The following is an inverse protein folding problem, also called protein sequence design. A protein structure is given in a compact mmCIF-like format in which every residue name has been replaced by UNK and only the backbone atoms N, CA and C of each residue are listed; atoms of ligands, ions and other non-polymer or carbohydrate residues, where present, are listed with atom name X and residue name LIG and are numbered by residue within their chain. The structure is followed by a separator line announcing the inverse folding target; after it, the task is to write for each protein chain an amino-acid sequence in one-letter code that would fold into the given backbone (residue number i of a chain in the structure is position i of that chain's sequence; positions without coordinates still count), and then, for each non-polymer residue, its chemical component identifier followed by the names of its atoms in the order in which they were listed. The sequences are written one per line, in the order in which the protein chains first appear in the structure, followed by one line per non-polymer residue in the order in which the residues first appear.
data_IF_056550089354
#
_entry.id   IF_056550089354
#
_cell.length_a   1.000
_cell.length_b   1.000
_cell.length_c   1.000
_cell.angle_alpha   90.00
_cell.angle_beta   90.00
_cell.angle_gamma   90.00
#
_symmetry.space_group_name_H-M   'P 1'
#
loop_
_entity.id
_entity.type
_entity.pdbx_description
1 polymer ?
#
# COMPACT_ATOMS: atom_id res chain seq x y z
N UNK A 1 -1.90 22.39 -2.84
CA UNK A 1 -1.67 20.85 -2.01
C UNK A 1 -2.69 19.55 -2.06
N UNK A 2 -4.22 19.77 -1.35
CA UNK A 2 -5.67 19.39 -1.35
C UNK A 2 -5.76 18.60 -2.62
N UNK A 3 -5.78 19.28 -3.43
CA UNK A 3 -6.60 18.53 -5.32
C UNK A 3 -5.80 17.52 -5.15
N UNK A 4 -4.47 17.19 -5.09
CA UNK A 4 -3.45 16.45 -5.69
C UNK A 4 -3.44 14.83 -5.14
N UNK A 5 -3.97 15.29 -3.73
CA UNK A 5 -4.06 14.02 -2.69
C UNK A 5 -5.56 13.33 -3.31
N UNK A 6 -6.81 13.94 -3.63
CA UNK A 6 -7.91 13.30 -3.68
C UNK A 6 -7.94 12.51 -5.03
N UNK A 7 -7.03 13.46 -5.92
CA UNK A 7 -6.85 12.80 -7.15
C UNK A 7 -6.49 11.53 -6.93
N UNK A 8 -5.05 11.16 -6.49
CA UNK A 8 -4.29 10.02 -5.92
C UNK A 8 -5.14 9.01 -5.33
N UNK A 9 -6.39 9.28 -4.86
CA UNK A 9 -7.16 8.38 -3.50
C UNK A 9 -7.82 7.85 -5.07
N UNK A 10 -8.83 8.62 -5.65
CA UNK A 10 -9.95 8.27 -6.67
C UNK A 10 -9.25 7.50 -7.42
N UNK A 11 -7.59 7.73 -8.30
CA UNK A 11 -7.22 7.03 -8.59
C UNK A 11 -7.29 5.63 -8.82
N UNK A 12 -6.88 5.32 -6.99
CA UNK A 12 -6.38 4.15 -6.25
C UNK A 12 -7.65 3.62 -6.17
N UNK A 13 -8.69 4.09 -5.84
CA UNK A 13 -10.05 3.32 -5.95
C UNK A 13 -10.18 2.52 -7.07
N UNK A 14 -10.43 3.61 -7.82
CA UNK A 14 -10.79 3.29 -9.64
C UNK A 14 -9.26 1.68 -10.17
N UNK A 15 -7.97 1.52 -9.85
CA UNK A 15 -7.33 0.82 -9.83
C UNK A 15 -7.69 -0.37 -8.96
N UNK A 16 -8.60 -0.31 -8.24
CA UNK A 16 -8.42 -1.96 -6.92
C UNK A 16 -9.93 -1.76 -7.25
N UNK A 17 -11.06 -1.52 -7.82
CA UNK A 17 -12.15 -1.79 -7.18
C UNK A 17 -12.51 -3.34 -8.26
N UNK A 18 -11.68 -3.25 -9.49
CA UNK A 18 -11.57 -4.40 -10.32
C UNK A 18 -11.65 -6.00 -9.29
N UNK A 19 -10.34 -5.30 -9.24
CA UNK A 19 -9.86 -6.52 -8.16
C UNK A 19 -11.01 -7.27 -6.25
N UNK A 20 -11.51 -6.40 -6.42
CA UNK A 20 -12.39 -6.31 -5.44
C UNK A 20 -14.02 -6.66 -5.27
N UNK A 21 -14.28 -7.79 -4.34
CA UNK A 21 -15.77 -8.09 -4.44
C UNK A 21 -16.57 -6.85 -4.24
N UNK A 22 -16.99 -6.63 -5.70
CA UNK A 22 -18.18 -5.55 -5.27
C UNK A 22 -19.28 -5.66 -4.51
N UNK A 23 -19.78 -6.99 -4.38
CA UNK A 23 -20.54 -7.51 -3.39
C UNK A 23 -22.21 -6.89 -3.72
N UNK A 24 -22.98 -8.01 -4.13
CA UNK A 24 -24.46 -8.61 -4.63
C UNK A 24 -25.30 -8.12 -3.32
N UNK A 25 -24.75 -8.06 -1.97
CA UNK A 25 -25.70 -7.50 -1.16
C UNK A 25 -25.79 -6.09 -0.64
N UNK A 26 -27.05 -5.81 -0.01
CA UNK A 26 -27.16 -4.27 0.53
C UNK A 26 -26.87 -4.01 2.05
N UNK A 27 -25.86 -5.24 2.27
CA UNK A 27 -24.96 -5.28 4.02
C UNK A 27 -24.00 -5.21 3.85
N UNK A 28 -23.57 -5.43 2.54
CA UNK A 28 -21.72 -5.47 2.39
C UNK A 28 -21.37 -3.84 2.51
N UNK A 29 -20.06 -3.96 2.86
CA UNK A 29 -19.22 -2.61 3.55
C UNK A 29 -18.94 -2.11 1.72
N UNK A 30 -19.28 -0.94 1.42
CA UNK A 30 -18.49 -0.03 0.17
C UNK A 30 -17.22 -0.86 -0.25
N UNK A 31 -16.67 -0.97 -1.27
CA UNK A 31 -15.37 -0.62 -1.45
C UNK A 31 -14.78 0.44 -1.14
N UNK A 32 -14.98 1.28 -1.13
CA UNK A 32 -14.42 2.88 -0.79
C UNK A 32 -14.00 3.09 0.88
N UNK A 33 -15.08 2.54 1.22
CA UNK A 33 -14.70 2.37 2.94
C UNK A 33 -14.25 1.52 3.34
N UNK A 34 -13.88 -0.04 2.59
CA UNK A 34 -12.82 -0.98 3.17
C UNK A 34 -11.65 -0.29 2.50
N UNK A 35 -11.42 0.19 1.41
CA UNK A 35 -10.07 1.03 0.86
C UNK A 35 -9.81 2.14 1.82
N UNK A 36 -10.33 2.95 2.30
CA UNK A 36 -10.37 3.79 3.39
C UNK A 36 -9.90 3.25 4.75
N UNK A 37 -10.28 2.36 5.73
CA UNK A 37 -10.39 1.79 6.65
C UNK A 37 -8.70 0.88 6.42
N UNK A 38 -8.99 0.30 5.49
CA UNK A 38 -7.14 -0.51 4.91
C UNK A 38 -6.26 0.75 4.79
N UNK A 39 -6.38 1.62 4.22
CA UNK A 39 -5.19 2.44 4.10
C UNK A 39 -5.27 3.63 5.25
N UNK A 40 -5.43 3.77 5.89
CA UNK A 40 -5.57 4.10 7.08
C UNK A 40 -5.11 3.29 8.40
N UNK A 41 -5.15 1.97 8.20
CA UNK A 41 -4.75 1.26 8.85
C UNK A 41 -3.21 0.85 8.67
N UNK A 42 -2.72 1.29 7.36
CA UNK A 42 -0.97 1.01 6.99
C UNK A 42 -0.37 2.45 7.44
N UNK A 43 -1.14 3.29 7.15
CA UNK A 43 -0.79 4.99 7.93
C UNK A 43 -0.54 4.87 9.46
N UNK A 44 -1.14 4.48 10.26
CA UNK A 44 -1.11 4.41 11.27
C UNK A 44 0.22 3.12 12.13
N UNK A 45 -0.09 2.45 11.68
CA UNK A 45 0.14 0.88 11.65
C UNK A 45 -0.22 0.33 13.51
N UNK A 46 -1.42 0.30 13.44
CA UNK A 46 -1.90 0.37 14.22
C UNK A 46 -3.23 -0.68 13.76
N UNK A 47 -3.54 -1.86 14.37
CA UNK A 47 -4.39 -3.08 14.89
C UNK A 47 -5.52 -2.17 15.89
N UNK A 48 -6.52 -1.16 15.99
CA UNK A 48 -6.76 -0.74 16.59
C UNK A 48 -7.30 -0.71 18.32
N UNK A 49 -6.27 0.33 18.85
CA UNK A 49 -6.88 0.76 20.26
C UNK A 49 -8.28 0.68 20.51
N UNK A 50 -8.86 -0.05 21.49
CA UNK A 50 -10.14 -0.69 21.47
C UNK A 50 -11.01 0.32 22.38
N UNK A 51 -10.33 1.92 22.09
CA UNK A 51 -10.25 2.95 22.96
C UNK A 51 -11.33 3.83 21.83
N UNK A 52 -12.68 4.12 21.89
CA UNK A 52 -13.50 4.75 21.84
C UNK A 52 -13.23 6.18 21.04
N UNK A 53 -12.91 6.35 19.94
CA UNK A 53 -12.40 7.27 19.71
C UNK A 53 -12.13 7.06 17.36
N UNK A 54 -12.70 6.21 17.20
CA UNK A 54 -12.52 5.41 15.85
C UNK A 54 -14.52 6.06 15.18
N UNK A 55 -14.79 6.86 15.09
CA UNK A 55 -15.55 7.85 14.56
C UNK A 55 -16.15 8.23 13.21
N UNK A 56 -15.23 7.01 12.37
CA UNK A 56 -14.99 7.35 10.97
C UNK A 56 -15.26 6.13 10.33
N UNK A 57 -14.88 5.09 10.80
CA UNK A 57 -15.78 3.65 9.81
C UNK A 57 -16.05 2.94 11.19
N UNK A 58 -17.42 2.68 11.26
CA UNK A 58 -18.13 2.11 12.28
C UNK A 58 -18.13 0.46 11.84
N UNK A 59 -16.74 -0.30 11.96
CA UNK A 59 -17.14 -1.69 11.12
C UNK A 59 -16.27 -2.70 12.94
N UNK A 60 -17.24 -3.62 12.71
CA UNK A 60 -16.98 -4.52 13.78
C UNK A 60 -15.62 -5.17 13.59
N UNK A 61 -14.49 -5.20 14.11
CA UNK A 61 -13.00 -5.88 13.92
C UNK A 61 -12.91 -7.21 13.24
N UNK A 62 -13.61 -8.12 12.88
CA UNK A 62 -13.82 -8.99 11.86
C UNK A 62 -14.14 -9.13 10.48
N UNK A 63 -14.76 -7.79 10.53
CA UNK A 63 -15.29 -7.21 9.47
C UNK A 63 -14.17 -6.06 8.56
N UNK A 64 -13.28 -5.77 9.68
CA UNK A 64 -12.56 -4.68 9.69
C UNK A 64 -10.91 -5.28 8.97
N UNK A 65 -10.86 -6.39 9.52
CA UNK A 65 -9.22 -7.67 9.26
C UNK A 65 -9.75 -8.14 7.81
N UNK A 66 -11.38 -8.42 7.49
CA UNK A 66 -11.33 -9.24 6.15
C UNK A 66 -11.61 -7.85 5.14
N UNK A 67 -11.91 -6.96 5.27
CA UNK A 67 -11.72 -5.08 4.56
C UNK A 67 -9.93 -5.35 4.07
N UNK A 68 -8.89 -5.24 5.18
CA UNK A 68 -7.72 -5.11 5.04
C UNK A 68 -7.18 -6.30 4.32
N UNK A 69 -7.51 -7.41 4.48
CA UNK A 69 -7.16 -8.61 3.60
C UNK A 69 -6.93 -8.56 2.03
N UNK A 70 -8.64 -8.15 1.89
CA UNK A 70 -9.16 -7.93 0.75
C UNK A 70 -8.51 -7.22 -0.19
N UNK A 71 -7.71 -5.95 0.15
CA UNK A 71 -7.42 -4.73 -0.15
C UNK A 71 -5.87 -5.36 -0.22
N UNK A 72 -5.38 -5.43 0.71
CA UNK A 72 -4.18 -6.46 0.38
C UNK A 72 -3.65 -7.20 -0.69
N UNK A 73 -4.75 -7.84 -0.85
CA UNK A 73 -4.54 -9.24 -2.36
C UNK A 73 -5.06 -7.88 -3.73
N UNK A 74 -6.13 -7.14 -3.18
CA UNK A 74 -6.10 -5.91 -4.56
C UNK A 74 -4.89 -5.26 -4.85
N UNK A 75 -4.50 -4.87 -4.10
CA UNK A 75 -3.22 -4.09 -4.23
C UNK A 75 -1.50 -5.01 -4.68
N UNK A 76 -1.96 -6.18 -4.54
CA UNK A 76 -0.87 -7.31 -4.63
C UNK A 76 -0.79 -7.71 -6.46
N UNK A 77 -2.23 -7.81 -6.49
CA UNK A 77 -2.59 -7.51 -8.20
C UNK A 77 -2.16 -6.73 -8.75
N UNK A 78 -2.04 -5.47 -8.56
CA UNK A 78 -1.69 -4.20 -8.97
C UNK A 78 -0.03 -3.78 -8.80
N UNK A 79 0.21 -4.36 -8.14
CA UNK A 79 2.30 -4.34 -7.45
C UNK A 79 2.42 -3.77 -8.49
N UNK A 80 2.40 -4.71 -9.46
CA UNK A 80 3.44 -5.19 -10.45
C UNK A 80 3.99 -3.40 -11.58
N UNK A 81 2.55 -3.25 -11.48
CA UNK A 81 2.29 -1.86 -12.14
C UNK A 81 3.18 -0.67 -11.89
N UNK A 82 3.31 -0.37 -10.60
CA UNK A 82 3.74 0.43 -9.61
C UNK A 82 5.32 0.04 -8.68
N UNK A 83 5.93 -0.66 -8.67
CA UNK A 83 6.53 -1.54 -7.98
C UNK A 83 7.71 -2.33 -9.14
N UNK A 84 8.53 -1.56 -9.30
CA UNK A 84 9.20 -2.33 -10.17
C UNK A 84 10.83 -3.06 -9.55
N UNK A 85 11.09 -4.14 -8.76
CA UNK A 85 12.51 -4.72 -8.94
C UNK A 85 13.56 -4.83 -9.63
N UNK A 86 14.62 -4.36 -9.35
CA UNK A 86 15.48 -4.90 -10.62
C UNK A 86 16.01 -6.63 -10.33
N UNK A 87 15.71 -7.20 -11.46
CA UNK A 87 15.34 -8.57 -11.33
C UNK A 87 17.00 -9.15 -11.55
N UNK A 88 17.44 -8.27 -12.60
CA UNK A 88 18.58 -9.27 -13.19
C UNK A 88 19.76 -8.74 -12.74
N UNK A 89 20.90 -9.28 -12.70
CA UNK A 89 22.54 -9.03 -11.97
C UNK A 89 22.99 -7.90 -13.03
N UNK A 90 22.35 -7.29 -14.14
CA UNK A 90 22.95 -6.51 -14.70
C UNK A 90 21.84 -5.13 -13.96
N UNK A 91 20.99 -5.21 -13.72
CA UNK A 91 19.97 -4.23 -13.58
C UNK A 91 20.58 -3.68 -12.09
N UNK A 92 20.56 -4.88 -11.06
CA UNK A 92 21.19 -4.78 -10.08
C UNK A 92 22.54 -3.77 -9.84
N UNK A 93 23.44 -4.07 -10.99
CA UNK A 93 24.72 -3.82 -10.68
C UNK A 93 24.42 -2.25 -10.94
N UNK A 94 23.84 -1.97 -12.17
CA UNK A 94 23.79 -0.40 -12.28
C UNK A 94 23.25 0.20 -11.45
N UNK A 95 22.03 -0.45 -10.92
CA UNK A 95 21.07 0.76 -9.48
C UNK A 95 22.16 0.90 -8.90
N UNK A 96 23.45 -0.35 -8.11
CA UNK A 96 24.09 0.05 -7.13
C UNK A 96 25.41 0.79 -7.54
N UNK A 97 25.40 1.10 -8.90
CA UNK A 97 26.62 1.99 -9.54
C UNK A 97 25.84 3.50 -9.36
N UNK A 98 24.42 3.62 -9.41
CA UNK A 98 23.91 5.21 -9.56
C UNK A 98 23.69 5.54 -8.16
N UNK A 99 23.40 4.43 -7.40
CA UNK A 99 23.35 5.23 -5.86
C UNK A 99 24.99 5.74 -5.52
N UNK A 100 25.83 4.96 -5.62
CA UNK A 100 27.27 5.07 -5.17
C UNK A 100 27.43 6.45 -5.88
N UNK A 101 27.49 6.77 -7.22
CA UNK A 101 27.32 8.14 -7.56
C UNK A 101 27.05 9.08 -7.30
N UNK A 102 25.64 8.54 -7.09
CA UNK A 102 24.81 10.35 -6.69
C UNK A 102 24.65 10.19 -5.10
N UNK A 103 24.74 9.17 -3.82
CA UNK A 103 24.77 9.55 -2.93
C UNK A 103 26.05 9.13 -1.78
N UNK A 104 26.97 8.30 -2.41
CA UNK A 104 27.92 8.24 -1.39
C UNK A 104 27.35 6.19 -1.54
N UNK A 105 26.11 5.84 -1.34
CA UNK A 105 25.92 4.69 -0.72
C UNK A 105 26.25 3.15 -1.54
N UNK A 106 27.09 2.76 -0.79
CA UNK A 106 27.27 1.39 -1.75
C UNK A 106 26.56 0.48 -1.72
N UNK A 107 26.11 -0.33 -2.57
CA UNK A 107 25.54 -1.74 -2.07
C UNK A 107 23.88 -1.36 -2.83
N UNK A 108 23.38 -0.09 -2.47
CA UNK A 108 21.81 -0.15 -2.85
C UNK A 108 20.71 -0.15 -4.45
N UNK A 109 20.27 -1.35 -4.03
CA UNK A 109 19.63 -1.43 -5.21
C UNK A 109 18.26 -0.90 -5.24
N UNK A 110 17.97 -0.15 -4.07
CA UNK A 110 16.36 0.77 -3.80
C UNK A 110 16.14 1.31 -2.37
N UNK A 111 15.55 1.54 -2.56
CA UNK A 111 15.29 2.89 -1.22
C UNK A 111 13.41 2.74 -0.89
N UNK A 112 13.35 2.25 -0.18
CA UNK A 112 11.59 2.76 0.81
C UNK A 112 11.76 3.46 1.62
N UNK A 113 10.95 4.85 1.66
CA UNK A 113 10.95 6.07 2.74
C UNK A 113 12.53 6.65 3.51
N UNK A 114 13.52 6.50 2.51
CA UNK A 114 15.01 6.80 3.11
C UNK A 114 15.10 5.80 4.49
N UNK A 115 14.67 4.68 4.11
CA UNK A 115 15.45 3.73 4.88
C UNK A 115 15.90 2.43 4.11
N UNK A 116 17.08 2.27 4.32
CA UNK A 116 18.43 1.41 3.94
C UNK A 116 17.79 0.30 4.53
N UNK A 117 17.45 -1.00 3.46
CA UNK A 117 17.31 -2.33 3.62
C UNK A 117 18.59 -2.83 3.22
N UNK A 118 18.93 -3.48 4.35
CA UNK A 118 20.32 -4.37 4.04
C UNK A 118 19.88 -5.53 3.48
N UNK A 119 19.96 -6.12 2.55
CA UNK A 119 19.92 -7.42 1.82
C UNK A 119 21.08 -8.17 2.18
N UNK A 120 21.76 -9.41 2.94
CA UNK A 120 22.55 -10.06 2.84
C UNK A 120 22.37 -11.21 1.71
N UNK A 121 23.21 -11.53 1.29
CA UNK A 121 23.41 -12.52 0.99
C UNK A 121 24.63 -13.71 1.65
#
# INVERSE_FOLDING_TARGET
MKKHKIKLVQDLIRDLTPHMDAGARGTRIPVHIRIFGALRFFAQGSYQKAGGNEAYVTLSQPSFSRAVSEVCLALESIAHRWVKFPLSEAEKQQKKEQFMAQFGFPGVIGCIDGTHCYTSR
#
